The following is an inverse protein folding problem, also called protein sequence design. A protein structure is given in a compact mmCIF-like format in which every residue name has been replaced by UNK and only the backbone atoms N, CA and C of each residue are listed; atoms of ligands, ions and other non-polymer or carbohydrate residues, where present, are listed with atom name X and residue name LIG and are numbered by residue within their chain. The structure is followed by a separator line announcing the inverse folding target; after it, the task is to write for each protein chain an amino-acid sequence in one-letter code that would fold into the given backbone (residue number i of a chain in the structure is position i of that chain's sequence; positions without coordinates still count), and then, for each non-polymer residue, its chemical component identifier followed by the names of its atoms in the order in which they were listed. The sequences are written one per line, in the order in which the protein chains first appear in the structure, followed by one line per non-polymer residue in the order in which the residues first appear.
data_IF_349933572091
#
_entry.id   IF_349933572091
#
_cell.length_a   1.000
_cell.length_b   1.000
_cell.length_c   1.000
_cell.angle_alpha   90.00
_cell.angle_beta   90.00
_cell.angle_gamma   90.00
#
_symmetry.space_group_name_H-M   'P 1'
#
loop_
_entity.id
_entity.type
_entity.pdbx_description
1 polymer ?
#
# COMPACT_ATOMS: atom_id res chain seq x y z
N UNK A 1 -22.35 16.79 7.56
CA UNK A 1 -22.24 16.21 7.40
C UNK A 1 -21.85 15.84 6.33
N UNK A 2 -21.84 15.59 6.86
CA UNK A 2 -21.25 14.84 5.99
C UNK A 2 -21.17 14.27 5.82
N UNK A 3 -20.71 14.66 5.86
CA UNK A 3 -20.71 13.75 5.32
C UNK A 3 -19.47 13.43 4.64
N UNK A 4 -19.68 13.19 4.61
CA UNK A 4 -19.76 12.39 4.07
C UNK A 4 -19.30 11.78 3.26
N UNK A 5 -19.07 11.42 4.04
CA UNK A 5 -18.71 10.70 2.17
C UNK A 5 -19.17 10.65 1.75
N UNK A 6 -18.84 10.07 1.45
CA UNK A 6 -19.55 10.06 0.94
C UNK A 6 -19.06 9.77 0.05
N UNK A 7 -18.52 9.08 0.01
CA UNK A 7 -17.68 8.72 -0.89
C UNK A 7 -17.73 7.50 -0.68
N UNK A 8 -17.96 7.01 -0.93
CA UNK A 8 -17.72 6.09 -1.51
C UNK A 8 -18.23 4.95 -0.85
N UNK A 9 -18.65 4.76 -1.33
CA UNK A 9 -19.04 3.61 -1.22
C UNK A 9 -19.22 3.01 -2.19
N UNK A 10 -18.24 2.36 -3.13
CA UNK A 10 -18.12 1.74 -3.22
C UNK A 10 -16.57 1.01 -2.98
N UNK A 11 -16.22 -0.06 -2.21
CA UNK A 11 -15.37 0.06 -0.94
C UNK A 11 -14.80 -1.56 -1.77
N UNK A 12 -13.59 -2.04 -2.40
CA UNK A 12 -13.07 -3.07 -2.50
C UNK A 12 -12.79 -4.01 -1.33
N UNK A 13 -13.81 -5.04 -1.17
CA UNK A 13 -13.81 -5.89 0.06
C UNK A 13 -12.47 -6.94 -0.12
N UNK A 14 -11.82 -6.92 -0.66
CA UNK A 14 -10.76 -7.95 -1.09
C UNK A 14 -9.57 -7.10 -0.87
N UNK A 15 -9.65 -6.16 -1.00
CA UNK A 15 -8.34 -4.80 -0.58
C UNK A 15 -8.84 -4.41 0.82
N UNK A 16 -9.81 -4.32 0.93
CA UNK A 16 -9.35 -4.02 2.58
C UNK A 16 -9.83 -5.17 3.51
N UNK A 17 -10.22 -6.37 3.23
CA UNK A 17 -10.04 -7.42 3.95
C UNK A 17 -8.33 -7.73 4.15
N UNK A 18 -7.62 -7.55 3.17
CA UNK A 18 -6.64 -8.00 3.34
C UNK A 18 -5.17 -6.64 3.68
N UNK A 19 -5.95 -5.61 3.80
CA UNK A 19 -5.23 -4.30 4.37
C UNK A 19 -5.30 -4.69 5.96
N UNK A 20 -6.74 -5.07 6.56
CA UNK A 20 -7.05 -5.51 7.72
C UNK A 20 -5.83 -6.33 8.12
N UNK A 21 -6.30 -7.88 7.55
CA UNK A 21 -5.22 -8.71 8.05
C UNK A 21 -3.35 -8.74 8.05
N UNK A 22 -3.06 -7.18 6.82
CA UNK A 22 -1.68 -7.29 6.98
C UNK A 22 -1.27 -6.15 8.31
N UNK A 23 -2.12 -5.06 8.73
CA UNK A 23 -2.46 -4.20 9.71
C UNK A 23 -2.40 -5.42 11.07
N UNK A 24 -2.96 -6.51 11.29
CA UNK A 24 -3.37 -7.31 12.36
C UNK A 24 -1.18 -7.68 12.63
N UNK A 25 -0.88 -8.00 11.12
CA UNK A 25 0.80 -8.38 11.48
C UNK A 25 1.83 -7.73 11.11
N UNK A 26 1.58 -6.31 11.74
CA UNK A 26 1.99 -5.19 11.93
C UNK A 26 2.29 -3.97 11.05
N UNK A 27 1.93 -4.77 9.85
CA UNK A 27 1.86 -3.55 8.48
C UNK A 27 1.07 -2.35 8.75
N UNK A 28 1.31 -1.64 9.63
CA UNK A 28 0.50 -0.42 9.63
C UNK A 28 0.55 0.59 9.24
N UNK A 29 1.63 0.80 8.65
CA UNK A 29 2.05 2.08 8.20
C UNK A 29 1.50 2.41 6.46
N UNK A 30 0.88 3.25 6.21
CA UNK A 30 0.53 3.41 4.10
C UNK A 30 1.79 4.07 3.95
N UNK A 31 2.15 3.63 3.01
CA UNK A 31 3.42 4.40 2.18
C UNK A 31 2.50 4.48 0.55
N UNK A 32 3.09 5.61 -0.17
CA UNK A 32 2.92 6.04 -1.07
C UNK A 32 4.41 6.10 -2.15
N UNK A 33 4.18 5.53 -3.78
CA UNK A 33 5.31 5.97 -4.14
C UNK A 33 5.24 7.69 -5.14
N UNK A 34 6.41 8.35 -5.03
CA UNK A 34 6.51 9.59 -5.34
C UNK A 34 7.90 9.48 -5.70
N UNK A 35 8.16 10.05 -7.31
CA UNK A 35 9.47 10.44 -7.84
C UNK A 35 10.77 9.19 -7.09
N UNK A 36 10.08 7.83 -7.15
CA UNK A 36 10.86 6.86 -7.19
C UNK A 36 11.37 6.68 -5.76
N UNK A 37 10.89 7.33 -4.21
CA UNK A 37 10.88 7.42 -3.03
C UNK A 37 9.54 6.72 -2.98
N UNK A 38 9.82 6.40 -1.29
CA UNK A 38 8.28 5.97 -0.83
C UNK A 38 8.36 6.74 0.40
N UNK A 39 6.83 7.52 0.51
CA UNK A 39 6.54 8.47 1.35
C UNK A 39 5.67 7.13 2.55
N UNK A 40 6.34 7.54 3.56
CA UNK A 40 5.61 7.19 4.48
C UNK A 40 4.24 7.81 5.28
N UNK A 41 2.73 7.83 4.74
CA UNK A 41 2.14 8.76 5.10
C UNK A 41 1.72 9.02 6.68
N UNK A 42 2.25 8.30 8.13
CA UNK A 42 2.06 8.70 9.01
C UNK A 42 2.86 9.47 9.52
N UNK A 43 4.00 9.65 9.28
CA UNK A 43 5.28 10.56 9.49
C UNK A 43 5.71 11.06 8.67
N UNK A 44 5.44 11.50 7.50
CA UNK A 44 6.28 12.13 6.44
C UNK A 44 7.44 11.63 6.42
N UNK A 45 7.73 10.35 6.55
CA UNK A 45 9.23 10.27 6.58
C UNK A 45 9.76 9.41 4.83
N UNK A 46 10.72 9.59 4.27
CA UNK A 46 10.63 9.59 2.76
C UNK A 46 12.39 8.36 2.94
N UNK A 47 11.47 7.07 2.22
CA UNK A 47 12.72 5.94 2.15
C UNK A 47 13.10 5.67 0.62
N UNK A 48 14.23 5.67 0.41
CA UNK A 48 14.85 5.11 -0.32
C UNK A 48 14.44 3.58 -1.37
N UNK A 49 14.26 3.61 -2.53
CA UNK A 49 13.63 2.22 -2.80
C UNK A 49 14.36 1.06 -2.34
N UNK A 50 15.71 1.81 -2.57
CA UNK A 50 16.59 0.78 -2.14
C UNK A 50 17.05 0.62 -0.78
N UNK A 51 16.18 1.55 0.09
CA UNK A 51 16.36 1.13 1.36
C UNK A 51 15.77 0.27 2.21
N UNK A 52 14.25 -0.56 1.61
CA UNK A 52 13.22 -1.16 1.92
C UNK A 52 13.12 -2.03 1.29
N UNK A 53 12.28 -3.19 1.57
CA UNK A 53 11.72 -4.67 1.07
C UNK A 53 10.60 -4.57 1.08
N UNK A 54 10.28 -4.05 -0.67
CA UNK A 54 9.02 -4.50 -1.31
C UNK A 54 8.75 -5.65 -2.12
N UNK A 55 7.62 -6.34 -1.58
CA UNK A 55 6.63 -7.42 -1.73
C UNK A 55 5.99 -7.31 -2.64
N UNK A 56 5.37 -7.88 -3.84
CA UNK A 56 3.77 -7.72 -4.07
C UNK A 56 3.15 -9.23 -3.59
N UNK A 57 2.36 -9.27 -2.50
CA UNK A 57 1.60 -10.27 -1.83
C UNK A 57 0.68 -10.44 -2.65
N UNK A 58 -0.22 -9.63 -3.54
CA UNK A 58 -1.61 -10.04 -3.65
C UNK A 58 -1.89 -9.32 -5.12
N UNK A 59 -3.06 -9.45 -5.70
CA UNK A 59 -3.54 -8.80 -7.05
C UNK A 59 -5.00 -9.15 -7.22
N UNK A 60 -6.02 -8.03 -6.95
CA UNK A 60 -7.16 -7.65 -6.70
C UNK A 60 -7.52 -6.90 -8.07
N UNK A 61 -8.68 -7.20 -8.30
CA UNK A 61 -9.48 -6.23 -9.87
C UNK A 61 -10.58 -5.74 -8.54
N UNK A 62 -10.34 -4.32 -9.32
CA UNK A 62 -10.76 -2.83 -8.63
C UNK A 62 -11.74 -2.11 -9.72
N UNK A 63 -13.67 -2.62 -9.56
CA UNK A 63 -13.99 -2.23 -10.19
C UNK A 63 -14.33 -1.09 -10.71
N UNK A 64 -14.30 -0.04 -9.43
CA UNK A 64 -14.05 1.56 -9.63
C UNK A 64 -13.10 2.04 -10.64
N UNK A 65 -11.92 1.35 -10.95
CA UNK A 65 -10.69 1.81 -11.55
C UNK A 65 -11.12 0.89 -12.59
N UNK A 66 -11.73 0.19 -13.06
CA UNK A 66 -11.54 -0.97 -14.00
C UNK A 66 -10.26 -1.78 -14.35
N UNK A 67 -9.13 -1.46 -12.85
CA UNK A 67 -7.89 -2.35 -12.59
C UNK A 67 -7.96 -2.87 -11.81
N UNK A 68 -6.17 -3.67 -12.38
CA UNK A 68 -5.77 -4.53 -10.88
C UNK A 68 -5.36 -3.78 -10.42
N UNK A 69 -5.32 -3.99 -9.30
CA UNK A 69 -4.35 -3.12 -8.12
C UNK A 69 -3.54 -4.02 -7.51
N UNK A 70 -2.54 -3.79 -7.16
CA UNK A 70 -1.57 -5.08 -6.35
C UNK A 70 -1.12 -4.59 -5.14
N UNK A 71 -1.30 -5.72 -3.56
CA UNK A 71 -0.61 -5.33 -2.62
C UNK A 71 0.19 -5.21 -2.18
N UNK A 72 1.17 -4.40 -1.90
CA UNK A 72 2.59 -4.88 -1.48
C UNK A 72 2.57 -4.53 -0.05
N UNK A 73 3.84 -5.53 0.25
CA UNK A 73 4.07 -5.10 1.71
C UNK A 73 5.23 -4.38 1.66
N UNK A 74 5.65 -3.06 2.73
CA UNK A 74 7.41 -2.57 2.70
C UNK A 74 7.87 -3.30 4.09
N UNK A 75 9.17 -3.31 3.90
CA UNK A 75 9.82 -3.67 5.58
C UNK A 75 10.46 -2.86 5.18
N UNK A 76 11.00 -1.81 5.92
CA UNK A 76 12.05 -0.85 5.87
C UNK A 76 13.44 -0.79 6.89
N UNK A 77 14.26 0.01 6.86
CA UNK A 77 15.23 -0.68 7.60
C UNK A 77 15.60 -0.41 8.84
N UNK A 78 14.73 0.95 9.28
CA UNK A 78 14.35 0.65 11.26
C UNK A 78 12.98 -0.04 11.29
N UNK A 79 12.55 -1.14 11.13
CA UNK A 79 11.62 -1.61 11.28
C UNK A 79 10.09 -1.42 11.13
N UNK A 80 9.80 -0.47 10.40
CA UNK A 80 8.86 0.02 9.91
C UNK A 80 8.30 -1.10 9.11
N UNK A 81 6.92 -1.23 9.01
CA UNK A 81 6.18 -1.95 7.84
C UNK A 81 5.11 -1.16 7.74
N UNK A 82 4.91 -1.68 6.48
CA UNK A 82 3.36 -0.72 5.75
C UNK A 82 3.02 -1.25 4.57
N UNK A 83 2.19 -1.07 4.24
CA UNK A 83 1.09 -1.46 2.85
C UNK A 83 1.48 -0.27 2.16
N UNK A 84 1.26 -0.67 0.59
CA UNK A 84 1.23 0.54 -0.56
C UNK A 84 0.08 -0.68 -2.08
N UNK A 85 -0.76 -0.04 -2.59
CA UNK A 85 -1.47 -0.77 -3.07
C UNK A 85 -1.44 0.56 -4.19
N UNK A 86 -1.24 -0.39 -5.43
CA UNK A 86 -1.04 0.86 -6.65
C UNK A 86 -1.18 -0.21 -7.90
N UNK A 87 -1.16 0.50 -9.27
CA UNK A 87 -2.20 -0.65 -10.16
C UNK A 87 -0.83 -1.31 -11.33
N UNK A 88 -0.16 -1.37 -10.46
CA UNK A 88 1.13 -1.65 -11.28
C UNK A 88 2.10 -2.39 -10.22
N UNK A 89 2.80 -3.50 -10.59
CA UNK A 89 3.80 -4.36 -9.51
C UNK A 89 4.95 -3.28 -9.68
N UNK A 90 5.29 -3.10 -8.34
CA UNK A 90 6.76 -2.80 -8.19
C UNK A 90 7.52 -2.96 -7.05
N UNK A 91 8.46 -3.68 -7.38
CA UNK A 91 9.23 -4.11 -6.51
C UNK A 91 10.94 -3.78 -6.28
N UNK A 92 11.90 -4.08 -5.48
CA UNK A 92 13.33 -3.64 -5.87
C UNK A 92 13.75 -5.29 -5.86
N UNK A 93 13.39 -6.15 -6.34
CA UNK A 93 13.74 -7.67 -6.11
C UNK A 93 14.91 -7.40 -7.67
N UNK A 94 14.83 -6.87 -8.23
CA UNK A 94 15.61 -6.93 -9.18
C UNK A 94 17.14 -6.93 -9.20
N UNK A 95 17.91 -6.94 -8.45
CA UNK A 95 18.78 -6.68 -7.24
C UNK A 95 19.38 -8.23 -7.79
#
# INVERSE_FOLDING_TARGET
MGMIFKTPRIINRAITRQVINLHKQGYVNDFCLCNKHLLCMQNAVNFRVNDVCIKVIDQVYDQLSRRFKYIHTIDTCNGEKGVMIIDQIFTNASA
#
